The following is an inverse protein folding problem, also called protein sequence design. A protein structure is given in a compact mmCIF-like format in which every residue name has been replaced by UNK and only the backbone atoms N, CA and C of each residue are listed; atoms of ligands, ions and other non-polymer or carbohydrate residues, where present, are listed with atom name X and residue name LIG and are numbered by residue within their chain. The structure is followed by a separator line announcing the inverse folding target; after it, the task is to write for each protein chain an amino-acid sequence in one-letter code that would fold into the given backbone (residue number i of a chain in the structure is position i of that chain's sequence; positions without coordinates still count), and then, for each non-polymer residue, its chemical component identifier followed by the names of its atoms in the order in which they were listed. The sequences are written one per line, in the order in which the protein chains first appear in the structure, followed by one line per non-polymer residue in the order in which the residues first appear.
data_IF_290805827065
#
_entry.id   IF_290805827065
#
_cell.length_a   1.000
_cell.length_b   1.000
_cell.length_c   1.000
_cell.angle_alpha   90.00
_cell.angle_beta   90.00
_cell.angle_gamma   90.00
#
_symmetry.space_group_name_H-M   'P 1'
#
loop_
_entity.id
_entity.type
_entity.pdbx_description
1 polymer ?
#
# COMPACT_ATOMS: atom_id res chain seq x y z
N UNK A 1 -33.80 -11.16 -30.31
CA UNK A 1 -34.56 -10.61 -29.13
C UNK A 1 -33.85 -9.27 -28.72
N UNK A 2 -34.01 -8.16 -28.92
CA UNK A 2 -33.45 -6.71 -28.82
C UNK A 2 -32.87 -6.75 -27.76
N UNK A 3 -31.37 -7.07 -27.49
CA UNK A 3 -30.90 -6.83 -26.23
C UNK A 3 -30.30 -5.26 -26.45
N UNK A 4 -30.69 -4.37 -25.11
CA UNK A 4 -30.02 -2.84 -24.99
C UNK A 4 -29.20 -2.62 -24.09
N UNK A 5 -28.28 -3.17 -24.22
CA UNK A 5 -27.10 -2.82 -23.02
C UNK A 5 -27.06 -1.42 -22.56
N UNK A 6 -27.22 -0.35 -23.11
CA UNK A 6 -27.41 1.12 -22.74
C UNK A 6 -28.47 1.83 -22.13
N UNK A 7 -29.56 0.70 -21.87
CA UNK A 7 -30.70 0.65 -21.05
C UNK A 7 -30.50 0.99 -19.22
N UNK A 8 -29.40 0.00 -18.92
CA UNK A 8 -28.72 0.59 -18.06
C UNK A 8 -28.01 1.71 -17.46
N UNK A 9 -27.52 2.01 -18.38
CA UNK A 9 -26.80 3.61 -17.98
C UNK A 9 -26.88 4.80 -18.74
N UNK A 10 -28.29 4.87 -19.17
CA UNK A 10 -29.01 5.63 -19.70
C UNK A 10 -28.82 7.23 -18.86
N UNK A 11 -29.20 7.13 -17.43
CA UNK A 11 -29.78 8.48 -16.77
C UNK A 11 -28.47 7.93 -15.57
N UNK A 12 -28.37 9.12 -14.68
CA UNK A 12 -27.54 9.07 -13.37
C UNK A 12 -28.10 8.18 -12.57
N UNK A 13 -29.39 8.68 -12.24
CA UNK A 13 -30.37 7.73 -11.41
C UNK A 13 -29.94 6.06 -11.70
N UNK A 14 -29.94 5.80 -12.62
CA UNK A 14 -30.30 4.38 -13.38
C UNK A 14 -28.59 3.75 -13.04
N UNK A 15 -27.28 4.58 -13.47
CA UNK A 15 -26.10 4.31 -12.42
C UNK A 15 -25.92 4.42 -11.38
N UNK A 16 -26.37 4.92 -10.58
CA UNK A 16 -26.83 5.13 -9.16
C UNK A 16 -27.40 4.17 -8.52
N UNK A 17 -28.43 3.54 -9.45
CA UNK A 17 -29.15 2.28 -8.26
C UNK A 17 -28.71 1.25 -8.35
N UNK A 18 -27.85 1.03 -9.70
CA UNK A 18 -27.38 -0.07 -10.56
C UNK A 18 -25.89 -0.47 -10.07
N UNK A 19 -25.39 0.59 -10.01
CA UNK A 19 -23.47 0.77 -9.65
C UNK A 19 -23.31 1.34 -8.45
N UNK A 20 -24.16 2.01 -8.26
CA UNK A 20 -23.35 2.68 -6.90
C UNK A 20 -23.32 1.83 -5.79
N UNK A 21 -21.91 2.27 -5.29
CA UNK A 21 -20.90 1.68 -4.00
C UNK A 21 -20.41 2.71 -2.56
N UNK A 22 -21.21 2.79 -1.63
CA UNK A 22 -20.47 3.84 -1.12
C UNK A 22 -18.74 3.18 -0.94
N UNK A 23 -18.07 3.46 -1.82
CA UNK A 23 -16.10 3.23 -1.55
C UNK A 23 -15.37 3.86 -0.66
N UNK A 24 -16.16 4.89 0.22
CA UNK A 24 -15.00 5.75 1.14
C UNK A 24 -15.03 5.39 2.03
N UNK A 25 -15.47 4.10 2.60
CA UNK A 25 -15.16 3.59 3.77
C UNK A 25 -13.74 2.06 3.38
N UNK A 26 -13.25 1.80 2.55
CA UNK A 26 -12.33 1.13 1.80
C UNK A 26 -11.13 1.45 1.57
N UNK A 27 -10.67 3.25 1.80
CA UNK A 27 -9.89 3.85 1.35
C UNK A 27 -8.98 3.69 2.30
N UNK A 28 -7.31 3.61 1.66
CA UNK A 28 -6.00 3.69 2.46
C UNK A 28 -5.08 4.92 2.30
N UNK A 29 -4.84 5.89 2.90
CA UNK A 29 -3.91 6.81 2.86
C UNK A 29 -2.22 6.23 2.89
N UNK A 30 -1.48 6.61 1.88
CA UNK A 30 0.04 6.87 2.04
C UNK A 30 0.25 7.63 3.02
N UNK A 31 1.15 7.61 3.92
CA UNK A 31 2.15 8.59 4.39
C UNK A 31 3.39 8.02 4.60
N UNK A 32 4.48 9.48 4.64
CA UNK A 32 6.01 8.97 4.69
C UNK A 32 6.11 10.04 5.46
N UNK A 33 7.37 8.84 6.62
CA UNK A 33 7.30 9.28 7.95
C UNK A 33 9.14 9.35 7.63
N UNK A 34 9.47 10.80 8.10
CA UNK A 34 11.06 11.12 8.45
C UNK A 34 10.85 11.28 10.27
N UNK A 35 12.92 11.48 10.18
CA UNK A 35 12.72 11.87 11.54
C UNK A 35 13.13 13.25 11.73
N UNK A 36 12.98 13.61 13.06
CA UNK A 36 12.98 15.00 13.15
C UNK A 36 11.77 15.53 13.64
N UNK A 37 11.53 17.29 14.00
CA UNK A 37 10.45 17.54 14.61
C UNK A 37 9.94 18.96 13.58
N UNK A 38 8.79 19.27 13.34
CA UNK A 38 7.90 20.45 12.45
C UNK A 38 8.49 19.78 10.69
N UNK A 39 8.95 18.57 10.20
CA UNK A 39 9.08 18.36 9.15
C UNK A 39 7.67 18.31 8.14
N UNK A 40 7.62 19.19 7.29
CA UNK A 40 6.71 18.71 6.17
C UNK A 40 6.86 19.12 4.82
N UNK A 41 7.84 18.09 4.32
CA UNK A 41 8.16 18.34 2.99
C UNK A 41 7.73 17.82 1.67
N UNK A 42 7.13 18.84 0.78
CA UNK A 42 6.14 18.82 -0.33
C UNK A 42 7.15 17.56 -1.19
N UNK A 43 6.54 16.85 -1.84
CA UNK A 43 7.03 15.26 -2.50
C UNK A 43 6.88 16.44 -4.27
N UNK A 44 7.56 16.27 -5.18
CA UNK A 44 6.96 17.18 -6.51
C UNK A 44 7.03 16.26 -7.41
N UNK A 45 7.41 15.33 -7.29
CA UNK A 45 6.40 14.16 -8.32
C UNK A 45 5.02 13.34 -8.13
N UNK A 46 4.69 13.94 -6.55
CA UNK A 46 3.40 13.53 -6.14
C UNK A 46 2.32 14.69 -5.17
N UNK A 47 1.97 15.44 -6.26
CA UNK A 47 1.48 17.06 -5.98
C UNK A 47 0.53 17.08 -4.36
N UNK A 48 0.23 17.54 -3.08
CA UNK A 48 -0.19 17.48 -2.21
C UNK A 48 0.05 16.01 -1.59
N UNK A 49 1.62 15.32 -1.48
CA UNK A 49 2.00 14.21 -0.72
C UNK A 49 3.46 14.84 -0.48
N UNK A 50 3.03 14.92 1.30
CA UNK A 50 4.39 15.35 1.75
C UNK A 50 5.25 13.88 2.59
N UNK A 51 6.64 14.56 2.89
CA UNK A 51 7.43 13.63 3.59
C UNK A 51 7.28 14.08 5.33
N UNK A 52 7.20 13.69 6.19
CA UNK A 52 6.29 14.36 7.47
C UNK A 52 7.43 13.44 8.65
N UNK A 53 7.69 14.21 9.79
CA UNK A 53 7.91 14.29 10.45
C UNK A 53 6.78 13.65 11.56
N UNK A 54 6.77 12.88 12.92
CA UNK A 54 5.84 12.69 13.35
C UNK A 54 4.95 13.12 14.12
N UNK A 55 5.30 14.43 14.65
CA UNK A 55 4.74 15.51 15.33
C UNK A 55 3.53 16.39 14.43
N UNK A 56 3.83 16.08 12.84
CA UNK A 56 3.48 17.18 12.01
C UNK A 56 2.27 15.64 11.16
N UNK A 57 2.62 14.46 11.38
CA UNK A 57 1.75 13.73 11.15
C UNK A 57 0.40 13.09 11.63
N UNK A 58 0.68 13.53 12.94
CA UNK A 58 -0.59 13.35 13.93
C UNK A 58 -1.84 14.50 13.57
N UNK A 59 -0.85 15.71 13.42
CA UNK A 59 -1.87 16.52 13.12
C UNK A 59 -2.79 16.48 11.73
N UNK A 60 -1.71 15.48 10.89
CA UNK A 60 -2.59 15.62 9.53
C UNK A 60 -3.16 14.45 9.43
N UNK A 61 -3.70 13.72 10.61
CA UNK A 61 -4.14 12.04 10.83
C UNK A 61 -5.28 12.59 11.22
N UNK A 62 -4.97 13.42 12.37
CA UNK A 62 -6.41 13.82 12.98
C UNK A 62 -7.14 14.54 12.01
N UNK A 63 -6.74 15.23 11.23
CA UNK A 63 -7.49 15.76 10.18
C UNK A 63 -8.26 14.49 8.86
N UNK A 64 -7.47 13.67 8.59
CA UNK A 64 -7.47 12.76 7.50
C UNK A 64 -8.78 11.76 8.51
N UNK A 65 -9.11 11.69 10.18
CA UNK A 65 -9.99 11.07 10.84
C UNK A 65 -11.12 11.72 10.94
N UNK A 66 -10.81 12.77 11.47
CA UNK A 66 -11.95 13.88 10.93
C UNK A 66 -13.12 14.17 10.05
N UNK A 67 -12.78 13.78 8.76
CA UNK A 67 -13.18 13.52 7.51
C UNK A 67 -13.64 11.95 7.08
N UNK A 68 -13.38 11.07 8.00
CA UNK A 68 -13.86 9.36 8.17
C UNK A 68 -12.97 8.86 7.50
N UNK A 69 -11.84 9.28 7.29
CA UNK A 69 -10.51 8.33 6.47
C UNK A 69 -10.49 6.97 7.86
N UNK A 70 -10.02 5.82 7.39
CA UNK A 70 -9.66 4.98 8.83
C UNK A 70 -8.42 4.03 8.27
N UNK A 71 -7.89 4.08 6.78
CA UNK A 71 -7.10 3.16 6.74
C UNK A 71 -5.20 4.01 6.16
N UNK A 72 -4.38 4.08 7.39
CA UNK A 72 -2.88 4.50 7.36
C UNK A 72 -2.30 3.66 7.09
N UNK A 73 -1.27 3.56 5.90
CA UNK A 73 -0.34 2.58 5.71
C UNK A 73 0.97 3.59 5.05
N UNK A 74 1.79 3.27 6.54
CA UNK A 74 3.14 3.92 6.73
C UNK A 74 4.59 3.34 6.25
N UNK A 75 5.24 4.35 5.32
CA UNK A 75 6.50 4.17 4.97
C UNK A 75 7.60 5.06 5.64
N UNK A 76 8.55 4.43 6.16
CA UNK A 76 9.89 5.17 6.72
C UNK A 76 10.63 5.83 5.62
N UNK A 77 11.39 6.68 5.72
CA UNK A 77 11.97 7.22 4.87
C UNK A 77 13.03 8.43 5.75
N UNK A 78 13.89 7.18 5.59
CA UNK A 78 15.57 7.36 6.16
C UNK A 78 16.44 8.23 5.26
N UNK A 79 17.93 8.96 6.28
CA UNK A 79 18.77 9.72 5.24
C UNK A 79 19.96 8.42 5.04
N UNK A 80 19.61 8.92 3.38
CA UNK A 80 20.97 7.90 3.01
C UNK A 80 22.34 7.47 3.86
N UNK A 81 22.95 8.28 4.69
CA UNK A 81 23.82 8.23 5.36
C UNK A 81 23.62 7.27 6.62
N UNK A 82 22.59 6.98 7.12
CA UNK A 82 21.97 6.09 8.20
C UNK A 82 21.78 4.56 7.92
N UNK A 83 21.40 4.51 6.58
CA UNK A 83 21.38 3.57 5.53
C UNK A 83 22.34 1.92 5.51
N UNK A 84 22.41 0.96 5.83
CA UNK A 84 23.70 -0.51 5.57
C UNK A 84 23.41 -1.00 4.86
N UNK A 85 23.85 -2.31 4.72
CA UNK A 85 23.88 -3.32 3.44
C UNK A 85 22.91 -3.98 4.16
N UNK A 86 23.00 -3.99 5.70
CA UNK A 86 22.00 -4.97 6.40
C UNK A 86 20.76 -4.99 6.63
N UNK A 87 20.28 -3.37 6.72
CA UNK A 87 18.91 -2.72 6.84
C UNK A 87 18.60 -2.90 8.22
N UNK A 88 19.99 -2.98 8.83
CA UNK A 88 19.27 -2.33 10.45
C UNK A 88 18.56 -1.33 11.07
N UNK A 89 18.55 -0.45 10.36
CA UNK A 89 17.04 0.35 11.02
C UNK A 89 16.08 0.02 10.55
N UNK A 90 15.74 -1.14 9.70
CA UNK A 90 14.70 -1.84 9.78
C UNK A 90 14.00 -2.18 10.85
N UNK A 91 15.15 -2.93 11.83
CA UNK A 91 14.96 -3.19 13.64
C UNK A 91 14.54 -2.18 14.39
N UNK A 92 15.09 -1.20 14.22
CA UNK A 92 15.15 -0.02 15.27
C UNK A 92 13.80 0.24 15.71
N UNK A 93 13.86 -0.06 16.94
CA UNK A 93 11.71 -0.01 17.66
C UNK A 93 11.58 1.42 18.00
N UNK A 94 12.46 2.63 17.31
CA UNK A 94 12.66 3.89 17.86
C UNK A 94 12.67 4.55 17.09
N UNK A 95 12.83 4.07 15.23
CA UNK A 95 12.45 4.52 14.17
C UNK A 95 11.37 5.56 13.93
N UNK A 96 11.05 5.94 12.42
CA UNK A 96 10.33 7.20 12.54
C UNK A 96 8.92 6.76 12.48
N UNK A 97 9.06 5.63 11.82
CA UNK A 97 7.70 4.61 11.32
C UNK A 97 6.93 3.89 13.01
N UNK A 98 8.29 3.38 13.69
CA UNK A 98 7.27 3.01 14.99
C UNK A 98 6.84 4.38 15.81
N UNK A 99 7.68 5.08 16.22
CA UNK A 99 7.49 6.40 17.15
C UNK A 99 6.09 6.76 16.37
N UNK A 100 5.58 7.29 14.88
CA UNK A 100 4.37 7.22 14.39
C UNK A 100 3.07 5.93 14.52
N UNK A 101 3.53 5.28 14.54
CA UNK A 101 2.48 3.71 14.97
C UNK A 101 2.21 3.90 16.34
N UNK A 102 2.80 4.38 17.43
CA UNK A 102 2.67 4.49 18.86
C UNK A 102 2.21 5.91 19.00
N UNK A 103 2.22 6.92 18.63
CA UNK A 103 1.93 8.27 18.27
C UNK A 103 0.20 7.96 17.76
N UNK A 104 -0.12 7.42 16.56
CA UNK A 104 -1.63 7.83 16.40
C UNK A 104 -2.19 6.89 17.01
N UNK A 105 -1.72 5.18 17.93
CA UNK A 105 -2.42 4.49 18.31
C UNK A 105 -2.92 5.29 19.89
N UNK A 106 -1.90 6.37 20.38
CA UNK A 106 -2.34 6.93 21.66
C UNK A 106 -3.23 7.94 21.05
N UNK A 107 -3.14 8.66 20.02
CA UNK A 107 -4.06 9.21 19.57
C UNK A 107 -5.52 9.12 19.45
N UNK A 108 -5.35 7.99 18.84
CA UNK A 108 -6.91 7.34 18.04
C UNK A 108 -7.37 6.18 18.28
N UNK A 109 -6.38 5.29 19.05
CA UNK A 109 -7.00 4.03 19.58
C UNK A 109 -7.62 3.03 18.75
N UNK A 110 -8.79 2.81 18.79
CA UNK A 110 -9.00 1.40 17.47
C UNK A 110 -10.32 2.55 16.39
N UNK A 111 -10.06 3.77 16.54
CA UNK A 111 -10.95 4.41 15.42
C UNK A 111 -9.99 4.20 14.01
N UNK A 112 -8.74 4.06 14.08
CA UNK A 112 -7.90 4.23 13.02
C UNK A 112 -7.52 2.79 13.04
N UNK A 113 -7.33 2.29 11.48
CA UNK A 113 -6.60 1.14 10.94
C UNK A 113 -4.94 1.58 10.79
N UNK A 114 -4.09 1.30 11.19
CA UNK A 114 -2.79 1.19 11.12
C UNK A 114 -1.78 -0.04 10.41
N UNK A 115 -1.13 0.45 8.82
CA UNK A 115 -0.54 -0.16 8.48
C UNK A 115 1.02 -0.44 8.22
N UNK A 116 1.41 -0.83 8.52
CA UNK A 116 3.41 -0.75 8.73
C UNK A 116 4.11 -1.76 7.75
N UNK A 117 4.36 -0.71 6.66
CA UNK A 117 5.31 -1.34 5.52
C UNK A 117 6.72 -2.28 6.38
N UNK A 118 6.59 -3.46 5.73
CA UNK A 118 7.74 -4.57 6.08
C UNK A 118 8.37 -4.66 5.01
N UNK A 119 9.37 -4.00 4.33
CA UNK A 119 10.52 -4.50 3.48
C UNK A 119 11.48 -3.92 4.03
N UNK A 120 12.87 -4.10 3.15
CA UNK A 120 14.03 -3.51 3.17
C UNK A 120 14.92 -2.53 2.60
N UNK A 121 13.78 -1.95 1.38
CA UNK A 121 14.21 -1.41 0.62
C UNK A 121 14.57 0.12 0.86
N UNK A 122 13.97 0.76 2.05
CA UNK A 122 13.88 1.80 2.62
C UNK A 122 15.08 1.96 3.08
N UNK A 123 15.50 0.64 4.25
CA UNK A 123 16.75 0.50 5.06
C UNK A 123 17.84 0.34 5.05
N UNK A 124 17.85 -0.33 3.95
CA UNK A 124 19.42 -1.22 2.72
C UNK A 124 20.07 0.31 2.01
N UNK A 125 21.29 0.62 2.44
CA UNK A 125 22.08 1.15 1.59
C UNK A 125 21.73 1.44 0.14
N UNK A 126 21.58 0.24 -0.74
CA UNK A 126 22.08 -0.43 -1.75
C UNK A 126 20.25 -0.11 -2.63
N UNK A 127 18.90 -0.04 -1.92
CA UNK A 127 18.06 0.24 -2.03
C UNK A 127 17.28 -1.52 -2.81
N UNK A 128 17.48 -2.77 -2.47
CA UNK A 128 16.66 -3.67 -2.69
C UNK A 128 15.80 -3.76 -1.60
N UNK A 129 14.74 -4.88 -1.83
CA UNK A 129 14.14 -5.13 -0.89
C UNK A 129 14.16 -6.53 0.13
N UNK A 130 15.71 -6.48 0.10
CA UNK A 130 16.19 -7.96 0.40
C UNK A 130 17.82 -8.05 1.03
N UNK A 131 18.44 -8.61 1.02
CA UNK A 131 19.83 -8.77 1.54
C UNK A 131 20.61 -8.90 0.09
N UNK A 132 21.79 -8.88 -0.45
CA UNK A 132 22.43 -9.59 -1.65
C UNK A 132 23.56 -9.75 -0.87
N UNK A 133 23.21 -11.02 -1.53
CA UNK A 133 25.10 -11.76 -1.36
C UNK A 133 25.10 -12.41 -2.77
N UNK A 134 26.31 -12.36 -3.25
CA UNK A 134 27.12 -12.15 -4.45
C UNK A 134 26.71 -12.08 -5.52
N UNK A 135 25.70 -10.32 -5.50
CA UNK A 135 25.07 -9.86 -6.54
C UNK A 135 23.47 -10.26 -6.78
N UNK A 136 23.14 -11.42 -5.99
CA UNK A 136 21.90 -11.74 -5.86
C UNK A 136 20.85 -11.31 -4.34
N UNK A 137 19.53 -11.83 -4.75
CA UNK A 137 19.15 -11.30 -3.23
C UNK A 137 18.99 -12.78 -2.58
N UNK A 138 19.37 -12.68 -1.08
CA UNK A 138 19.75 -13.49 -1.08
C UNK A 138 17.98 -14.15 0.25
N UNK A 139 17.04 -14.73 -0.61
CA UNK A 139 15.67 -15.23 -0.31
C UNK A 139 15.38 -15.11 1.19
N UNK A 140 15.73 -16.53 1.63
CA UNK A 140 15.55 -17.03 2.96
C UNK A 140 16.41 -16.31 4.49
N UNK A 141 17.21 -15.50 4.01
CA UNK A 141 18.44 -14.42 5.50
C UNK A 141 17.61 -13.31 4.82
N UNK A 142 17.06 -13.02 3.99
CA UNK A 142 16.10 -11.74 3.60
C UNK A 142 14.57 -11.80 4.89
N UNK A 143 13.71 -13.33 4.18
CA UNK A 143 12.83 -13.57 5.27
C UNK A 143 13.01 -13.21 6.52
N UNK A 144 13.88 -14.22 6.87
CA UNK A 144 14.19 -13.89 8.63
C UNK A 144 14.28 -13.03 8.94
N UNK A 145 14.94 -11.44 8.38
CA UNK A 145 14.60 -10.38 8.83
C UNK A 145 13.47 -9.87 8.39
N UNK A 146 12.60 -9.54 7.56
CA UNK A 146 11.48 -9.37 7.47
C UNK A 146 10.68 -9.82 8.62
N UNK A 147 10.46 -11.17 9.30
CA UNK A 147 9.83 -11.53 9.90
C UNK A 147 10.10 -10.79 11.39
N UNK A 148 11.50 -10.51 12.20
CA UNK A 148 11.88 -9.70 12.73
C UNK A 148 11.26 -8.09 12.83
N UNK A 149 11.13 -7.37 11.43
CA UNK A 149 10.58 -6.21 11.56
C UNK A 149 9.66 -6.00 11.68
N UNK A 150 8.74 -7.60 11.05
CA UNK A 150 7.20 -7.49 11.44
C UNK A 150 6.84 -7.37 12.75
N UNK A 151 7.34 -8.13 14.12
CA UNK A 151 7.42 -8.10 15.26
C UNK A 151 7.40 -6.70 15.47
N UNK A 152 8.56 -6.05 15.29
CA UNK A 152 8.66 -4.86 15.91
C UNK A 152 7.49 -3.41 15.32
N UNK A 153 7.28 -3.67 14.10
CA UNK A 153 6.32 -2.88 13.57
C UNK A 153 4.79 -3.56 14.53
N UNK A 154 4.52 -4.58 15.37
CA UNK A 154 3.34 -5.24 15.54
C UNK A 154 3.27 -4.21 17.03
N UNK A 155 4.88 -4.63 17.88
CA UNK A 155 4.90 -4.21 19.17
C UNK A 155 4.77 -2.65 19.26
N UNK A 156 4.69 -2.00 17.94
CA UNK A 156 4.78 -0.54 17.83
C UNK A 156 2.93 -0.15 17.81
N UNK A 157 1.67 -0.70 17.66
CA UNK A 157 1.11 -1.25 17.81
C UNK A 157 0.44 -1.01 16.38
N UNK A 158 0.85 -1.93 15.16
CA UNK A 158 0.52 -1.75 13.97
C UNK A 158 -0.78 -2.99 13.73
N UNK A 159 -1.87 -2.93 13.45
CA UNK A 159 -3.16 -3.45 12.95
C UNK A 159 -2.74 -4.62 11.77
N UNK A 160 -1.65 -4.03 10.62
CA UNK A 160 -1.35 -4.97 10.06
C UNK A 160 0.32 -4.81 9.35
N UNK A 161 1.00 -5.89 9.88
CA UNK A 161 2.22 -5.65 8.65
C UNK A 161 2.06 -5.95 6.98
N UNK A 162 2.73 -4.80 6.44
CA UNK A 162 2.61 -4.69 4.62
C UNK A 162 3.56 -6.09 4.19
N UNK A 163 3.48 -6.97 3.83
CA UNK A 163 4.83 -7.79 3.26
C UNK A 163 5.06 -7.15 1.92
N UNK A 164 5.76 -6.61 1.77
CA UNK A 164 5.88 -5.61 0.38
C UNK A 164 6.99 -6.40 -0.08
N UNK A 165 7.79 -7.27 -0.04
CA UNK A 165 9.42 -7.44 -0.17
C UNK A 165 9.59 -8.68 -1.52
N UNK A 166 8.22 -9.36 -1.55
CA UNK A 166 8.09 -10.30 -2.79
C UNK A 166 9.26 -11.28 -2.56
N UNK A 167 9.91 -11.69 -1.25
CA UNK A 167 10.70 -13.37 -1.10
C UNK A 167 9.67 -14.69 -1.02
N UNK A 168 9.75 -15.37 -1.45
CA UNK A 168 9.32 -16.76 -1.07
C UNK A 168 9.55 -17.04 -0.11
N UNK A 169 7.64 -17.91 1.20
CA UNK A 169 7.86 -18.19 1.70
C UNK A 169 7.83 -16.93 2.95
N UNK A 170 7.73 -15.60 2.90
CA UNK A 170 7.52 -14.42 3.85
C UNK A 170 6.22 -14.71 4.48
N UNK A 171 5.14 -14.16 4.22
CA UNK A 171 4.29 -15.04 5.06
C UNK A 171 4.07 -15.65 6.04
N UNK A 172 4.52 -17.30 5.21
CA UNK A 172 4.14 -17.91 6.44
C UNK A 172 5.14 -17.92 7.56
N UNK A 173 6.82 -17.13 7.15
CA UNK A 173 7.77 -17.05 8.11
C UNK A 173 6.87 -15.55 9.33
N UNK A 174 6.51 -14.38 8.72
CA UNK A 174 5.92 -12.98 9.57
C UNK A 174 4.73 -13.77 10.35
N UNK A 175 3.79 -14.66 10.00
CA UNK A 175 3.01 -15.14 10.29
C UNK A 175 3.08 -16.04 11.52
N UNK A 176 4.56 -17.16 11.98
CA UNK A 176 5.17 -17.16 12.85
C UNK A 176 5.62 -16.99 13.73
N UNK A 177 6.25 -15.34 13.17
CA UNK A 177 7.24 -14.73 13.86
C UNK A 177 6.41 -14.19 15.09
N UNK A 178 5.07 -13.78 14.41
CA UNK A 178 3.40 -12.55 15.07
C UNK A 178 3.17 -13.98 16.05
N UNK A 179 2.76 -15.15 15.85
CA UNK A 179 2.55 -16.41 16.76
C UNK A 179 3.70 -16.32 17.92
N UNK A 180 4.50 -16.73 17.82
CA UNK A 180 5.52 -16.78 18.47
C UNK A 180 5.77 -15.80 19.32
N UNK A 181 5.54 -14.49 19.11
CA UNK A 181 5.81 -12.69 19.94
C UNK A 181 4.93 -12.77 20.84
N UNK A 182 3.21 -13.39 20.11
CA UNK A 182 2.13 -13.11 21.17
C UNK A 182 1.30 -12.11 20.22
N UNK A 183 1.56 -11.87 19.08
CA UNK A 183 0.63 -10.88 18.27
C UNK A 183 -0.12 -11.22 17.25
N UNK A 184 -0.71 -12.33 17.85
CA UNK A 184 -1.91 -12.56 17.52
C UNK A 184 -3.24 -12.33 16.71
N UNK A 185 -3.69 -10.58 17.38
CA UNK A 185 -4.36 -10.09 16.94
C UNK A 185 -3.89 -9.10 15.13
N UNK A 186 -2.41 -9.22 15.01
CA UNK A 186 -1.72 -8.49 14.26
C UNK A 186 -2.17 -9.39 12.91
N UNK A 187 -2.38 -8.42 11.55
CA UNK A 187 -2.74 -9.35 10.45
C UNK A 187 -1.67 -9.04 9.16
N UNK A 188 -0.91 -10.20 8.58
CA UNK A 188 -0.46 -9.75 7.46
C UNK A 188 -1.29 -9.17 6.15
N UNK A 189 -1.01 -8.14 5.72
CA UNK A 189 -1.22 -7.83 4.05
C UNK A 189 -0.42 -8.14 3.37
N UNK A 190 -0.40 -9.13 2.33
CA UNK A 190 0.59 -9.28 2.00
C UNK A 190 0.52 -8.68 0.40
N UNK A 191 1.20 -8.47 -0.23
CA UNK A 191 1.20 -7.97 -1.46
C UNK A 191 1.76 -8.77 -2.35
N UNK A 192 0.64 -9.91 -2.26
CA UNK A 192 0.87 -11.46 -2.99
C UNK A 192 1.00 -11.25 -4.87
N UNK A 193 0.98 -10.64 -5.03
CA UNK A 193 0.87 -9.78 -6.63
C UNK A 193 1.73 -8.82 -6.58
N UNK A 194 3.15 -8.74 -6.92
CA UNK A 194 3.58 -7.16 -7.00
C UNK A 194 4.50 -7.46 -8.23
N UNK A 195 4.23 -6.85 -9.67
CA UNK A 195 5.19 -6.67 -10.38
C UNK A 195 6.16 -5.75 -10.43
N UNK A 196 7.13 -6.03 -11.33
CA UNK A 196 8.01 -5.34 -11.80
C UNK A 196 8.15 -4.10 -13.02
N UNK A 197 7.40 -3.50 -12.06
CA UNK A 197 6.32 -2.31 -12.76
C UNK A 197 7.43 -0.87 -13.12
N UNK A 198 7.29 -0.22 -14.07
CA UNK A 198 7.51 1.02 -14.73
C UNK A 198 6.70 2.13 -13.65
N UNK A 199 5.53 1.93 -13.46
CA UNK A 199 4.85 2.90 -12.56
C UNK A 199 5.47 3.40 -11.25
N UNK A 200 6.21 3.00 -10.43
CA UNK A 200 7.04 3.33 -9.86
C UNK A 200 7.51 4.50 -9.20
N UNK A 201 8.14 5.09 -10.22
CA UNK A 201 9.35 5.89 -10.48
C UNK A 201 8.84 6.81 -9.03
N UNK A 202 8.00 7.72 -9.24
CA UNK A 202 7.37 8.79 -8.06
C UNK A 202 7.23 8.16 -6.37
N UNK A 203 7.23 6.95 -6.22
CA UNK A 203 7.55 6.42 -5.12
C UNK A 203 8.80 6.20 -4.63
N UNK A 204 9.64 5.73 -5.72
CA UNK A 204 11.48 5.93 -5.38
C UNK A 204 11.44 7.13 -5.00
N UNK A 205 11.52 8.07 -5.83
CA UNK A 205 11.84 9.14 -4.97
C UNK A 205 11.60 9.83 -3.80
N UNK A 206 9.84 9.77 -3.61
CA UNK A 206 9.15 9.67 -2.21
C UNK A 206 10.12 8.88 -1.40
N UNK A 207 10.32 7.98 -1.22
CA UNK A 207 10.91 7.15 -0.44
C UNK A 207 12.59 6.66 -0.24
N UNK A 208 13.05 7.45 -1.04
CA UNK A 208 14.32 7.30 -1.37
C UNK A 208 15.33 5.95 -1.44
N UNK A 209 14.12 5.25 -2.15
CA UNK A 209 14.57 3.86 -2.67
C UNK A 209 15.12 3.01 -3.92
N UNK A 210 15.66 4.12 -4.50
CA UNK A 210 15.93 3.25 -6.10
C UNK A 210 17.43 2.41 -5.59
N UNK A 211 16.93 1.35 -6.44
CA UNK A 211 18.23 0.55 -6.49
C UNK A 211 19.45 1.24 -7.12
N UNK A 212 20.36 1.15 -6.66
CA UNK A 212 21.67 1.70 -6.63
C UNK A 212 22.47 1.16 -8.15
N UNK A 213 22.40 -0.24 -8.00
CA UNK A 213 22.35 -1.10 -9.21
C UNK A 213 21.51 -2.30 -9.40
N UNK A 214 21.32 -2.55 -10.47
CA UNK A 214 20.20 -3.90 -11.43
C UNK A 214 18.87 -3.34 -11.40
N UNK A 215 18.13 -4.39 -11.22
CA UNK A 215 16.53 -3.73 -10.72
C UNK A 215 15.72 -4.78 -9.77
N UNK A 216 14.52 -4.87 -10.17
CA UNK A 216 13.95 -5.79 -9.06
C UNK A 216 12.89 -7.10 -9.94
N UNK A 217 13.76 -7.67 -10.61
CA UNK A 217 12.93 -8.35 -11.72
C UNK A 217 13.86 -9.73 -11.27
N UNK A 218 14.34 -10.44 -10.27
CA UNK A 218 14.32 -11.17 -9.51
C UNK A 218 13.37 -11.94 -8.76
N UNK A 219 13.07 -10.99 -8.46
CA UNK A 219 11.72 -11.24 -7.39
C UNK A 219 10.40 -10.71 -7.55
N UNK A 220 10.32 -10.03 -8.30
CA UNK A 220 8.93 -9.05 -8.60
C UNK A 220 8.68 -9.56 -9.36
N UNK A 221 7.29 -9.76 -9.82
CA UNK A 221 6.90 -10.19 -10.84
C UNK A 221 6.52 -9.65 -12.31
N UNK A 222 7.23 -10.89 -13.57
CA UNK A 222 7.24 -10.00 -14.71
C UNK A 222 5.81 -9.69 -15.03
N UNK A 223 5.68 -8.08 -15.71
CA UNK A 223 4.30 -7.54 -16.25
C UNK A 223 4.02 -8.72 -17.15
N UNK A 224 4.56 -9.44 -17.99
CA UNK A 224 4.48 -10.57 -19.28
C UNK A 224 3.78 -11.79 -18.67
N UNK A 225 3.96 -11.77 -17.65
CA UNK A 225 3.92 -13.39 -16.84
C UNK A 225 2.11 -13.70 -17.00
N UNK A 226 1.52 -14.97 -17.13
CA UNK A 226 0.46 -15.54 -17.07
C UNK A 226 -0.08 -15.30 -16.16
N UNK A 227 -1.60 -14.70 -16.38
CA UNK A 227 -1.94 -14.55 -15.33
C UNK A 227 -2.19 -15.75 -13.95
N UNK A 228 -2.15 -16.89 -14.49
CA UNK A 228 -1.80 -18.10 -13.72
C UNK A 228 -0.98 -18.42 -12.59
N UNK A 229 -0.12 -17.38 -12.77
CA UNK A 229 1.03 -17.63 -11.81
C UNK A 229 0.83 -16.73 -10.77
N UNK A 230 -0.21 -14.86 -11.38
CA UNK A 230 -0.45 -14.28 -9.88
C UNK A 230 -1.59 -15.00 -9.11
N UNK A 231 -2.17 -15.31 -9.77
CA UNK A 231 -2.95 -16.58 -8.57
C UNK A 231 -2.81 -17.78 -8.29
N UNK A 232 -1.38 -18.12 -8.15
CA UNK A 232 -1.19 -19.42 -7.88
C UNK A 232 -0.17 -18.62 -6.57
N UNK A 233 0.58 -17.51 -6.70
CA UNK A 233 1.07 -16.44 -5.69
C UNK A 233 0.11 -16.32 -4.84
N UNK A 234 -1.24 -15.60 -5.06
CA UNK A 234 -1.86 -15.20 -4.06
C UNK A 234 -2.53 -16.25 -3.21
N UNK A 235 -2.73 -17.40 -4.20
CA UNK A 235 -3.14 -18.77 -2.71
C UNK A 235 -2.19 -19.09 -2.27
N UNK A 236 -0.88 -19.12 -2.30
CA UNK A 236 0.18 -19.39 -1.43
C UNK A 236 0.33 -18.55 -0.23
N UNK A 237 0.30 -17.21 -0.21
CA UNK A 237 0.09 -16.07 0.70
C UNK A 237 -1.05 -16.70 1.57
N UNK A 238 -2.29 -16.89 0.77
CA UNK A 238 -3.79 -17.27 1.95
C UNK A 238 -3.65 -18.39 2.33
N UNK A 239 -2.81 -19.69 1.79
CA UNK A 239 -2.60 -20.90 2.09
C UNK A 239 -1.05 -20.21 3.50
N UNK A 240 -0.30 -19.50 3.68
CA UNK A 240 0.69 -19.55 4.20
C UNK A 240 -0.59 -18.50 5.87
N UNK A 241 -1.09 -18.01 5.51
CA UNK A 241 -1.67 -17.10 6.69
C UNK A 241 -2.17 -15.76 6.63
N UNK A 242 -2.15 -15.03 4.94
CA UNK A 242 -2.10 -13.45 4.96
C UNK A 242 -3.93 -13.45 5.01
N UNK A 243 -3.98 -12.28 5.66
CA UNK A 243 -4.84 -12.30 6.01
C UNK A 243 -5.91 -10.81 5.11
N UNK A 244 -5.00 -10.35 4.32
CA UNK A 244 -5.53 -9.53 3.05
C UNK A 244 -4.21 -10.11 2.09
N UNK A 245 -5.41 -10.15 1.01
CA UNK A 245 -4.41 -10.15 -0.57
C UNK A 245 -3.74 -8.77 -0.99
N UNK A 246 -2.86 -8.79 -1.73
CA UNK A 246 -3.04 -7.15 -2.30
C UNK A 246 -2.16 -7.24 -3.92
N UNK A 247 -3.12 -6.91 -4.89
CA UNK A 247 -2.29 -6.80 -6.56
C UNK A 247 -1.75 -5.17 -6.29
N UNK A 248 -0.63 -5.08 -6.99
CA UNK A 248 0.29 -3.39 -7.30
C UNK A 248 1.27 -3.78 -8.46
N UNK A 249 0.77 -2.94 -9.26
CA UNK A 249 0.46 -1.85 -9.33
C UNK A 249 -1.26 -2.24 -9.87
N UNK A 250 -2.38 -1.56 -9.62
CA UNK A 250 -3.71 -1.50 -10.18
C UNK A 250 -4.30 -1.18 -11.55
N UNK A 251 -4.10 -0.15 -11.92
CA UNK A 251 -5.07 0.32 -12.92
C UNK A 251 -4.57 -0.40 -14.37
N UNK A 252 -3.15 -0.80 -14.78
CA UNK A 252 -2.80 -2.11 -15.26
C UNK A 252 -2.90 -3.32 -15.33
N UNK A 253 -3.71 -3.82 -14.28
CA UNK A 253 -3.45 -5.16 -13.86
C UNK A 253 -4.58 -5.78 -13.63
N UNK A 254 -5.91 -4.81 -14.11
CA UNK A 254 -7.22 -4.93 -13.28
C UNK A 254 -7.80 -6.47 -13.59
N UNK A 255 -7.65 -7.16 -15.22
CA UNK A 255 -7.74 -8.28 -15.04
C UNK A 255 -7.44 -9.36 -14.35
N UNK A 256 -5.96 -8.98 -13.80
CA UNK A 256 -5.69 -10.12 -12.31
C UNK A 256 -6.34 -9.84 -11.25
N UNK A 257 -6.53 -8.35 -10.93
CA UNK A 257 -7.14 -8.80 -9.92
C UNK A 257 -8.39 -9.46 -9.96
N UNK A 258 -9.57 -9.42 -11.16
CA UNK A 258 -10.17 -10.02 -11.49
C UNK A 258 -10.17 -11.32 -10.98
N UNK A 259 -8.94 -11.70 -11.63
CA UNK A 259 -8.82 -13.58 -11.60
C UNK A 259 -8.46 -13.88 -10.10
N UNK A 260 -7.49 -12.57 -9.57
CA UNK A 260 -7.29 -13.14 -7.93
C UNK A 260 -8.59 -13.48 -7.18
N UNK A 261 -9.39 -12.36 -7.31
CA UNK A 261 -10.72 -12.58 -6.46
C UNK A 261 -11.67 -13.34 -6.50
N UNK A 262 -11.57 -14.04 -7.93
CA UNK A 262 -12.17 -15.42 -8.38
C UNK A 262 -11.78 -16.38 -7.98
N UNK A 263 -10.44 -16.46 -7.02
CA UNK A 263 -9.51 -17.81 -6.95
C UNK A 263 -9.23 -17.94 -5.57
N UNK A 264 -9.18 -16.67 -4.81
CA UNK A 264 -9.12 -16.53 -3.49
C UNK A 264 -10.01 -16.59 -2.19
N UNK A 265 -10.04 -16.49 -1.17
CA UNK A 265 -11.39 -15.90 -0.83
C UNK A 265 -11.23 -14.75 0.53
N UNK A 266 -9.65 -14.30 0.64
CA UNK A 266 -9.08 -13.59 1.78
C UNK A 266 -10.34 -11.72 1.00
N UNK A 267 -10.12 -10.45 1.73
CA UNK A 267 -10.56 -9.66 1.46
C UNK A 267 -8.95 -9.04 0.41
N UNK A 268 -9.46 -8.88 -0.82
CA UNK A 268 -8.09 -8.41 -2.05
C UNK A 268 -8.17 -6.57 -2.07
N UNK A 269 -7.10 -6.34 -1.60
CA UNK A 269 -6.68 -4.75 -1.35
C UNK A 269 -5.81 -4.50 -3.14
N UNK A 270 -6.30 -3.52 -3.86
CA UNK A 270 -4.93 -2.95 -4.49
C UNK A 270 -4.34 -1.81 -4.26
N UNK A 271 -3.23 -1.65 -5.00
CA UNK A 271 -2.56 -0.34 -4.87
C UNK A 271 -2.49 0.40 -5.90
N UNK A 272 -3.60 1.53 -5.90
CA UNK A 272 -3.27 3.04 -6.93
C UNK A 272 -2.30 3.82 -6.91
N UNK A 273 -0.90 2.93 -7.75
CA UNK A 273 0.46 3.47 -7.16
C UNK A 273 0.56 5.42 -7.21
N UNK A 274 2.05 5.55 -6.71
CA UNK A 274 2.62 7.04 -7.45
C UNK A 274 2.83 7.31 -8.36
N UNK A 275 3.09 6.55 -9.69
CA UNK A 275 3.11 7.03 -11.22
C UNK A 275 1.46 6.81 -11.82
N UNK A 276 0.29 5.89 -11.20
CA UNK A 276 -0.96 6.30 -11.26
C UNK A 276 -1.34 7.87 -11.16
N UNK A 277 -1.15 7.87 -9.82
CA UNK A 277 -1.53 9.00 -9.23
C UNK A 277 -1.24 10.29 -9.84
N UNK A 278 0.43 10.58 -10.10
CA UNK A 278 0.88 11.64 -10.70
C UNK A 278 0.36 11.33 -12.27
N UNK A 279 -0.07 10.66 -13.18
CA UNK A 279 -0.76 11.00 -14.13
C UNK A 279 -1.79 10.89 -13.96
N UNK A 280 -2.56 10.95 -13.23
CA UNK A 280 -4.40 11.92 -12.90
C UNK A 280 -3.87 13.33 -12.54
N UNK A 281 -3.01 14.00 -11.71
CA UNK A 281 -2.53 15.00 -11.95
C UNK A 281 -1.55 15.74 -12.89
N UNK A 282 -1.23 15.36 -13.61
CA UNK A 282 -0.41 15.67 -15.09
C UNK A 282 -1.06 16.14 -15.85
N UNK A 283 -2.28 14.96 -16.01
CA UNK A 283 -3.37 15.28 -17.68
C UNK A 283 -4.66 16.01 -16.85
N UNK A 284 -4.63 16.24 -15.12
CA UNK A 284 -6.11 17.37 -14.68
C UNK A 284 -5.15 17.99 -13.15
N UNK A 285 -4.63 18.91 -13.85
CA UNK A 285 -4.19 19.34 -12.43
C UNK A 285 -5.08 20.38 -11.26
N UNK A 286 -5.95 20.74 -12.50
CA UNK A 286 -7.00 21.06 -11.75
C UNK A 286 -8.07 20.71 -10.88
N UNK A 287 -8.66 20.70 -9.06
CA UNK A 287 -9.14 19.75 -8.60
C UNK A 287 -10.80 19.34 -9.25
N UNK A 288 -11.31 20.58 -9.80
CA UNK A 288 -12.40 20.21 -10.89
C UNK A 288 -12.35 19.01 -12.03
N UNK A 289 -11.59 19.29 -12.11
CA UNK A 289 -11.54 18.45 -13.19
C UNK A 289 -11.09 16.69 -12.93
N UNK A 290 -10.26 16.43 -12.05
CA UNK A 290 -9.62 14.79 -11.10
C UNK A 290 -11.17 14.68 -11.08
N UNK A 291 -12.12 14.71 -10.23
CA UNK A 291 -13.20 14.23 -9.83
C UNK A 291 -13.40 13.20 -10.20
N UNK A 292 -14.02 13.24 -11.73
CA UNK A 292 -14.91 12.21 -12.53
C UNK A 292 -13.56 11.05 -12.99
N UNK A 293 -12.33 11.20 -13.51
CA UNK A 293 -11.40 10.25 -13.48
C UNK A 293 -11.03 9.86 -12.33
N UNK A 294 -11.11 9.97 -11.05
CA UNK A 294 -10.38 9.28 -9.83
C UNK A 294 -11.83 8.56 -9.81
N UNK A 295 -13.26 9.43 -9.61
CA UNK A 295 -13.93 8.34 -9.61
C UNK A 295 -14.31 7.05 -10.11
N UNK A 296 -14.03 7.13 -11.66
CA UNK A 296 -13.75 6.10 -12.37
C UNK A 296 -13.01 4.74 -12.14
N UNK A 297 -11.64 5.92 -12.07
CA UNK A 297 -10.24 4.74 -11.36
C UNK A 297 -11.14 3.69 -9.95
N UNK A 298 -11.39 4.72 -9.27
CA UNK A 298 -12.19 3.67 -8.12
C UNK A 298 -12.96 2.98 -8.34
N UNK A 299 -14.34 3.10 -9.04
CA UNK A 299 -15.07 2.08 -9.68
C UNK A 299 -14.67 1.12 -10.50
N UNK A 300 -13.52 1.42 -10.96
CA UNK A 300 -12.94 0.16 -12.42
C UNK A 300 -12.22 -0.61 -10.79
N UNK A 301 -11.72 -0.55 -9.67
CA UNK A 301 -10.68 -1.40 -8.98
C UNK A 301 -12.13 -1.96 -8.16
N UNK A 302 -13.05 -1.25 -7.65
CA UNK A 302 -14.69 -2.36 -7.06
C UNK A 302 -14.72 -3.02 -7.92
N UNK A 303 -14.67 -2.83 -9.32
CA UNK A 303 -15.59 -3.63 -10.28
C UNK A 303 -14.89 -4.67 -10.70
N UNK A 304 -13.03 -4.91 -10.34
CA UNK A 304 -12.34 -5.42 -10.51
C UNK A 304 -12.29 -6.55 -9.39
N UNK A 305 -12.85 -6.11 -8.40
CA UNK A 305 -13.46 -6.93 -7.35
C UNK A 305 -12.24 -6.49 -5.89
N UNK A 306 -12.02 -5.46 -5.85
CA UNK A 306 -11.24 -4.97 -4.49
C UNK A 306 -11.99 -4.15 -3.71
N UNK A 307 -11.77 -4.42 -2.35
CA UNK A 307 -12.15 -4.63 -1.20
C UNK A 307 -11.43 -3.25 -0.41
N UNK A 308 -10.55 -2.76 -0.76
CA UNK A 308 -9.52 -1.54 -0.28
C UNK A 308 -9.02 -1.44 -1.55
N UNK A 309 -8.91 0.11 -1.40
CA UNK A 309 -7.90 0.90 -2.03
C UNK A 309 -6.80 1.63 -1.43
N UNK A 310 -5.15 1.04 -1.26
CA UNK A 310 -4.32 2.17 -1.18
C UNK A 310 -4.29 2.95 -2.34
N UNK A 311 -4.52 4.22 -1.83
CA UNK A 311 -4.18 5.15 -2.96
C UNK A 311 -4.03 6.65 -2.46
N UNK A 312 -3.05 7.27 -3.18
CA UNK A 312 -2.58 8.88 -2.96
C UNK A 312 -3.99 10.03 -3.36
N UNK A 313 -5.04 9.85 -3.69
CA UNK A 313 -6.30 10.38 -3.48
C UNK A 313 -6.87 10.38 -2.44
N UNK A 314 -6.92 8.96 -1.47
CA UNK A 314 -8.04 9.17 -0.71
C UNK A 314 -8.47 10.08 0.34
N UNK A 315 -7.13 11.25 0.78
CA UNK A 315 -7.94 12.28 1.26
C UNK A 315 -8.89 13.64 0.31
N UNK A 316 -8.16 13.22 -1.17
CA UNK A 316 -8.89 14.13 -1.69
C UNK A 316 -10.69 14.05 -2.39
N UNK A 317 -10.81 12.21 -2.55
CA UNK A 317 -11.96 12.17 -2.45
C UNK A 317 -12.80 12.56 -0.98
N UNK A 318 -12.43 12.42 -0.39
CA UNK A 318 -13.26 12.35 1.75
C UNK A 318 -13.48 14.39 1.57
N UNK A 319 -12.31 14.96 1.41
CA UNK A 319 -12.27 16.38 1.47
C UNK A 319 -13.11 16.89 0.51
N UNK A 320 -13.65 16.43 -0.16
CA UNK A 320 -14.81 17.15 -1.42
C UNK A 320 -15.60 16.21 -1.57
N UNK A 321 -16.30 15.40 -1.20
CA UNK A 321 -17.04 14.78 -0.87
C UNK A 321 -17.78 13.77 -1.86
N UNK A 322 -16.80 13.22 -3.02
CA UNK A 322 -16.53 12.68 -4.19
C UNK A 322 -17.28 11.10 -4.46
N UNK A 323 -17.27 10.36 -3.23
CA UNK A 323 -17.96 9.11 -3.20
C UNK A 323 -18.39 8.98 -2.08
N UNK A 324 -19.47 9.95 -1.21
CA UNK A 324 -20.52 10.27 -0.60
C UNK A 324 -21.81 10.07 -1.59
N UNK A 325 -22.98 8.97 -1.15
CA UNK A 325 -24.28 9.23 -1.37
C UNK A 325 -24.82 11.06 -1.41
N UNK A 326 -25.37 11.67 -2.21
CA UNK A 326 -26.35 12.94 -1.33
C UNK A 326 -27.24 12.62 -0.77
N UNK A 327 -27.10 13.01 0.35
CA UNK A 327 -28.07 12.45 1.42
C UNK A 327 -29.82 12.60 0.64
#
# INVERSE_FOLDING_TARGET
MDVRMRINRWTEGRRELLYGQRMASGLVQPHFVVEGDGVDEAIPSLPGIHRQSVDVLRERVAKDVAMGLKGHMLFPVHAQSEKDAAGTLGLNDDGPMMRALRALREDHGDAVVLMADVCMCTVTDHGHCGHVHEGTIANDRTVSTLAKMAVVAAEAGADYVGASDMMDGRVGAIRKALEDAGHHQTGVLSYAVKFASAFYGPFRDAAGSSPQEGDRRSHQMDPRSPVREAVMEAKMDEDEGADVLMVKPALAYLDVVAAVRGATHRPLAVYNVSGEYAMVHAQHPELSERRRVVEELMHAFRRAGADLVVTYHAREILAEGWMEAEA
#
